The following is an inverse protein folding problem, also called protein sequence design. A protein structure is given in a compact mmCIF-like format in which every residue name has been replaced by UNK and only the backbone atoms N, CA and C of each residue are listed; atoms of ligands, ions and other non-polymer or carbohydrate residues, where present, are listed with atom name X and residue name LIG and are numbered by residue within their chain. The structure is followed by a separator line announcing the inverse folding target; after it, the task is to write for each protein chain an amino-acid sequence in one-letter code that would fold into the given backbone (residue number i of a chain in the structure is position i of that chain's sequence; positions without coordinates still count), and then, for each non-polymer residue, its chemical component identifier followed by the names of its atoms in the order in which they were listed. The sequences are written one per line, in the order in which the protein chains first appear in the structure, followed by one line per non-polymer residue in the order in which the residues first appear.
data_IF_377330087118
#
_entry.id   IF_377330087118
#
_cell.length_a   1.000
_cell.length_b   1.000
_cell.length_c   1.000
_cell.angle_alpha   90.00
_cell.angle_beta   90.00
_cell.angle_gamma   90.00
#
_symmetry.space_group_name_H-M   'P 1'
#
loop_
_entity.id
_entity.type
_entity.pdbx_description
1 polymer ?
#
# COMPACT_ATOMS: atom_id res chain seq x y z
N UNK A 1 -20.82 -8.57 1.57
CA UNK A 1 -19.43 -8.25 1.05
C UNK A 1 -18.91 -9.74 0.43
N UNK A 2 -19.29 -10.86 1.26
CA UNK A 2 -18.39 -11.93 1.06
C UNK A 2 -18.18 -11.74 -0.66
N UNK A 3 -19.70 -11.78 -1.44
CA UNK A 3 -20.02 -11.71 -2.74
C UNK A 3 -19.24 -10.80 -3.54
N UNK A 4 -19.13 -9.88 -2.70
CA UNK A 4 -18.42 -8.70 -3.03
C UNK A 4 -16.88 -8.58 -3.60
N UNK A 5 -16.92 -9.22 -2.11
CA UNK A 5 -14.97 -10.04 -2.66
C UNK A 5 -14.48 -11.00 -3.46
N UNK A 6 -15.80 -11.70 -3.71
CA UNK A 6 -15.48 -13.13 -4.94
C UNK A 6 -15.69 -12.00 -6.33
N UNK A 7 -16.33 -10.90 -6.53
CA UNK A 7 -16.74 -10.23 -7.77
C UNK A 7 -15.00 -9.45 -8.12
N UNK A 8 -14.89 -8.99 -6.96
CA UNK A 8 -13.66 -8.09 -7.47
C UNK A 8 -12.33 -9.09 -7.21
N UNK A 9 -11.95 -10.39 -6.94
CA UNK A 9 -10.95 -10.97 -7.38
C UNK A 9 -11.19 -11.54 -8.85
N UNK A 10 -12.25 -11.90 -8.75
CA UNK A 10 -12.41 -12.36 -10.47
C UNK A 10 -12.27 -11.33 -11.38
N UNK A 11 -12.61 -9.77 -10.84
CA UNK A 11 -12.13 -9.23 -12.01
C UNK A 11 -10.65 -8.50 -11.93
N UNK A 12 -10.50 -8.58 -10.72
CA UNK A 12 -8.74 -8.39 -11.10
C UNK A 12 -8.00 -9.29 -11.67
N UNK A 13 -8.50 -10.54 -11.96
CA UNK A 13 -7.65 -11.38 -12.62
C UNK A 13 -8.03 -11.46 -14.13
N UNK A 14 -8.98 -10.82 -14.31
CA UNK A 14 -9.57 -10.33 -15.55
C UNK A 14 -8.52 -9.32 -16.36
N UNK A 15 -8.73 -8.58 -15.74
CA UNK A 15 -8.41 -6.60 -15.63
C UNK A 15 -6.79 -6.37 -15.25
N UNK A 16 -6.34 -7.04 -14.67
CA UNK A 16 -4.95 -6.94 -13.95
C UNK A 16 -3.81 -7.81 -15.37
N UNK A 17 -2.86 -7.19 -15.32
CA UNK A 17 -1.71 -7.85 -16.60
C UNK A 17 -1.22 -8.83 -15.35
N UNK A 18 -0.73 -9.85 -16.27
CA UNK A 18 -0.06 -10.94 -15.06
C UNK A 18 1.00 -10.19 -14.37
N UNK A 19 1.62 -10.98 -13.28
CA UNK A 19 2.49 -10.40 -12.25
C UNK A 19 4.08 -10.34 -13.30
N UNK A 20 5.00 -9.42 -13.27
CA UNK A 20 5.85 -9.57 -14.04
C UNK A 20 5.83 -8.88 -15.85
N UNK A 21 4.83 -8.83 -16.34
CA UNK A 21 4.40 -7.79 -16.87
C UNK A 21 5.11 -6.65 -17.45
N UNK A 22 6.53 -6.06 -17.92
CA UNK A 22 6.78 -5.01 -18.39
C UNK A 22 5.60 -4.54 -18.94
N UNK A 23 5.73 -2.78 -18.30
CA UNK A 23 4.93 -1.94 -18.95
C UNK A 23 6.20 -0.83 -18.77
N UNK A 24 6.21 -0.16 -20.23
CA UNK A 24 7.17 0.79 -20.58
C UNK A 24 6.73 2.20 -20.77
N UNK A 25 5.13 2.39 -21.13
CA UNK A 25 4.56 4.00 -21.04
C UNK A 25 4.16 4.29 -19.28
N UNK A 26 4.67 5.22 -19.06
CA UNK A 26 4.66 5.65 -17.64
C UNK A 26 2.94 6.13 -17.24
N UNK A 27 2.15 6.54 -18.18
CA UNK A 27 0.63 6.91 -17.83
C UNK A 27 -0.12 5.29 -17.53
N UNK A 28 0.57 4.10 -18.18
CA UNK A 28 -0.13 2.71 -18.12
C UNK A 28 -0.16 2.65 -17.07
N UNK A 29 1.47 2.75 -16.73
CA UNK A 29 1.92 1.87 -15.24
C UNK A 29 1.17 2.52 -14.38
N UNK A 30 0.83 4.11 -14.21
CA UNK A 30 0.17 5.05 -12.80
C UNK A 30 -1.20 4.17 -13.39
N UNK A 31 -2.08 4.03 -14.38
CA UNK A 31 -3.14 3.69 -14.67
C UNK A 31 -3.40 1.97 -13.96
N UNK A 32 -2.66 1.51 -14.48
CA UNK A 32 -2.44 0.13 -14.14
C UNK A 32 -2.62 0.00 -12.22
N UNK A 33 -1.64 1.05 -11.27
CA UNK A 33 -1.70 1.08 -10.15
C UNK A 33 -2.69 1.35 -9.79
N UNK A 34 -3.74 2.30 -10.36
CA UNK A 34 -4.54 3.27 -10.01
C UNK A 34 -5.86 2.39 -9.68
N UNK A 35 -6.02 1.03 -11.05
CA UNK A 35 -6.88 0.36 -10.91
C UNK A 35 -6.37 -1.00 -9.52
N UNK A 36 -5.39 -1.22 -9.49
CA UNK A 36 -4.35 -1.96 -8.52
C UNK A 36 -5.34 -1.50 -7.54
N UNK A 37 -5.48 -0.06 -7.05
CA UNK A 37 -5.59 0.46 -6.14
C UNK A 37 -6.74 0.49 -5.49
N UNK A 38 -7.79 0.55 -6.45
CA UNK A 38 -9.42 0.51 -6.10
C UNK A 38 -9.84 -0.62 -6.08
N UNK A 39 -8.85 -1.86 -6.83
CA UNK A 39 -9.48 -3.19 -6.45
C UNK A 39 -8.79 -3.50 -5.01
N UNK A 40 -8.24 -3.08 -4.24
CA UNK A 40 -7.67 -3.43 -3.02
C UNK A 40 -8.55 -2.78 -2.28
N UNK A 41 -8.74 -1.69 -2.45
CA UNK A 41 -9.85 -0.64 -1.68
C UNK A 41 -11.24 -1.76 -1.55
N UNK A 42 -11.40 -2.00 -2.80
CA UNK A 42 -12.92 -3.06 -2.63
C UNK A 42 -12.67 -4.10 -1.86
N UNK A 43 -11.22 -4.64 -1.90
CA UNK A 43 -11.50 -5.95 -1.14
C UNK A 43 -11.34 -5.42 0.22
N UNK A 44 -10.40 -4.53 0.94
CA UNK A 44 -10.34 -4.60 1.90
C UNK A 44 -11.65 -4.07 2.77
N UNK A 45 -12.64 -3.78 2.11
CA UNK A 45 -14.11 -2.80 2.83
C UNK A 45 -14.43 -3.11 4.09
N UNK A 46 -14.54 -4.63 3.76
CA UNK A 46 -15.12 -5.78 5.07
C UNK A 46 -14.18 -5.94 6.38
N UNK A 47 -13.02 -5.64 5.97
CA UNK A 47 -11.95 -5.15 6.94
C UNK A 47 -12.13 -4.06 7.68
N UNK A 48 -11.85 -2.93 6.86
CA UNK A 48 -12.39 -1.71 7.35
C UNK A 48 -13.39 -1.70 8.03
N UNK A 49 -14.90 -1.98 7.62
CA UNK A 49 -16.45 -1.61 8.32
C UNK A 49 -16.14 -2.66 9.84
N UNK A 50 -15.37 -3.54 9.87
CA UNK A 50 -15.25 -4.32 10.96
C UNK A 50 -13.96 -3.26 12.03
N UNK A 51 -13.68 -2.64 11.57
CA UNK A 51 -12.96 -1.78 12.60
C UNK A 51 -13.86 -1.32 13.77
N UNK A 52 -15.43 -0.63 13.19
CA UNK A 52 -16.00 -0.03 14.19
C UNK A 52 -16.77 1.58 13.76
N UNK A 53 -17.80 2.05 14.17
CA UNK A 53 -18.49 3.65 13.81
C UNK A 53 -17.72 4.67 14.38
N UNK A 54 -16.07 4.23 14.63
CA UNK A 54 -15.26 5.51 14.97
C UNK A 54 -15.00 5.99 14.19
N UNK A 55 -15.47 7.75 14.22
CA UNK A 55 -14.49 8.23 13.13
C UNK A 55 -13.05 8.58 13.29
N UNK A 56 -12.53 7.52 12.96
CA UNK A 56 -10.67 7.44 12.83
C UNK A 56 -10.42 8.05 11.19
N UNK A 57 -9.26 8.67 11.15
CA UNK A 57 -8.60 8.47 9.61
C UNK A 57 -8.16 6.92 9.57
N UNK A 58 -7.43 6.66 10.57
CA UNK A 58 -7.22 5.07 10.54
C UNK A 58 -7.68 4.24 9.92
N UNK A 59 -9.47 3.91 10.30
CA UNK A 59 -10.22 3.76 9.28
C UNK A 59 -10.37 3.25 8.44
N UNK A 60 -9.73 4.52 7.39
CA UNK A 60 -10.43 4.80 6.07
C UNK A 60 -9.31 3.98 5.12
N UNK A 61 -8.48 3.83 5.59
CA UNK A 61 -7.43 3.21 4.61
C UNK A 61 -6.96 2.05 5.42
N UNK A 62 -6.27 0.91 4.39
CA UNK A 62 -6.06 -0.20 5.11
C UNK A 62 -4.50 0.04 5.22
N UNK A 63 -4.07 -0.48 6.29
CA UNK A 63 -2.81 -0.80 6.97
C UNK A 63 -2.75 -2.40 7.55
N UNK A 64 -1.68 -2.70 7.04
CA UNK A 64 -1.04 -4.36 6.90
C UNK A 64 0.21 -4.48 6.95
N UNK A 65 0.56 -5.49 7.69
CA UNK A 65 1.84 -5.88 7.96
C UNK A 65 2.47 -6.59 6.67
N UNK A 66 3.95 -6.42 6.24
CA UNK A 66 4.69 -7.16 5.10
C UNK A 66 6.08 -7.19 5.14
N UNK A 67 6.68 -8.10 4.91
CA UNK A 67 7.84 -8.52 4.56
C UNK A 67 8.63 -7.71 3.62
N UNK A 68 9.97 -6.87 3.86
CA UNK A 68 10.36 -6.06 3.17
C UNK A 68 11.33 -7.16 2.39
N UNK A 69 11.07 -7.44 0.91
CA UNK A 69 11.39 -8.55 -0.20
C UNK A 69 13.27 -7.96 -0.64
N UNK A 70 13.06 -6.44 -0.83
CA UNK A 70 14.21 -5.84 -1.39
C UNK A 70 14.22 -4.69 -0.88
N UNK A 71 15.58 -3.58 -0.47
CA UNK A 71 16.06 -2.60 -0.79
C UNK A 71 16.85 -1.76 -1.51
N UNK A 72 16.27 -1.35 -2.71
CA UNK A 72 17.26 -0.14 -3.53
C UNK A 72 17.31 1.13 -3.25
N UNK A 73 18.47 1.52 -3.63
CA UNK A 73 18.17 2.93 -3.80
C UNK A 73 17.71 3.52 -5.03
N UNK A 74 17.26 4.64 -5.13
CA UNK A 74 16.46 5.24 -6.23
C UNK A 74 17.47 5.73 -7.16
N UNK A 75 17.34 5.21 -8.22
CA UNK A 75 18.08 5.67 -9.47
C UNK A 75 18.50 7.25 -9.79
N UNK A 76 17.52 8.22 -9.57
CA UNK A 76 17.21 9.25 -10.38
C UNK A 76 16.83 9.98 -8.65
N UNK A 77 17.33 9.83 -7.76
CA UNK A 77 16.80 10.47 -6.39
C UNK A 77 17.63 9.79 -5.20
N UNK A 78 18.74 11.14 -4.72
CA UNK A 78 19.81 10.63 -3.47
C UNK A 78 19.25 10.21 -2.38
N UNK A 79 17.99 10.63 -1.96
CA UNK A 79 17.21 10.48 -0.46
C UNK A 79 15.89 9.79 -0.89
N UNK A 80 16.16 9.15 -1.89
CA UNK A 80 14.96 7.92 -1.83
C UNK A 80 15.24 6.31 -1.68
N UNK A 81 14.72 5.79 -1.27
CA UNK A 81 14.74 3.84 -1.58
C UNK A 81 13.65 3.54 -2.02
N UNK A 82 13.97 2.45 -3.09
CA UNK A 82 12.64 1.83 -3.35
C UNK A 82 12.62 0.28 -2.80
N UNK A 83 11.15 0.03 -2.32
CA UNK A 83 11.05 -1.29 -1.31
C UNK A 83 10.23 -2.16 -2.31
N UNK A 84 10.16 -3.82 -2.57
CA UNK A 84 9.32 -4.56 -3.11
C UNK A 84 9.28 -5.03 -1.61
N UNK A 85 7.79 -5.10 -0.85
CA UNK A 85 7.22 -5.58 0.17
C UNK A 85 5.97 -6.07 -0.31
N UNK A 86 5.90 -7.41 0.85
CA UNK A 86 4.52 -8.10 0.98
C UNK A 86 4.54 -9.07 1.28
N UNK A 87 3.71 -10.25 1.06
CA UNK A 87 3.09 -11.25 1.40
C UNK A 87 3.82 -12.12 0.63
N UNK A 88 3.06 -13.93 0.38
CA UNK A 88 3.28 -14.50 0.07
C UNK A 88 2.13 -14.52 -1.45
N UNK A 89 0.85 -13.81 -0.90
CA UNK A 89 0.20 -13.25 -1.77
C UNK A 89 -0.13 -11.99 -2.69
N UNK A 90 0.52 -10.72 -1.98
CA UNK A 90 0.74 -9.63 -2.72
C UNK A 90 2.02 -9.04 -2.69
N UNK A 91 2.49 -8.05 -3.87
CA UNK A 91 3.65 -7.64 -3.62
C UNK A 91 3.58 -6.28 -3.95
N UNK A 92 4.09 -4.96 -3.03
CA UNK A 92 3.70 -3.70 -3.10
C UNK A 92 5.44 -2.92 -3.58
N UNK A 93 5.45 -2.28 -4.25
CA UNK A 93 6.41 -1.12 -4.77
C UNK A 93 6.27 -0.07 -3.58
N UNK A 94 7.08 0.62 -2.78
CA UNK A 94 7.20 1.49 -2.12
C UNK A 94 8.14 2.26 -2.12
N UNK A 95 7.75 3.53 -2.47
CA UNK A 95 9.47 4.90 -2.38
C UNK A 95 9.21 5.58 -0.96
N UNK A 96 10.16 5.72 -0.63
CA UNK A 96 10.57 6.50 1.01
C UNK A 96 11.76 6.52 1.13
N UNK A 97 11.81 7.53 2.15
CA UNK A 97 13.08 8.63 2.30
C UNK A 97 13.68 7.40 3.70
N UNK A 98 13.04 6.88 4.17
CA UNK A 98 13.63 5.60 5.34
C UNK A 98 15.18 4.92 5.04
N UNK A 99 16.40 5.17 5.31
CA UNK A 99 17.25 4.69 4.85
C UNK A 99 17.63 3.70 5.92
N UNK A 100 16.84 3.58 7.28
CA UNK A 100 17.31 2.46 7.94
C UNK A 100 16.80 0.75 7.65
N UNK A 101 15.80 0.27 6.65
CA UNK A 101 15.19 -0.47 6.11
C UNK A 101 16.18 -1.64 5.89
N UNK A 102 15.93 -3.03 6.42
CA UNK A 102 16.71 -3.97 5.78
C UNK A 102 15.69 -5.25 5.58
N UNK A 103 15.90 -5.64 4.63
CA UNK A 103 15.67 -7.19 3.60
C UNK A 103 15.21 -8.46 5.25
N UNK A 104 13.48 -9.02 4.92
CA UNK A 104 13.51 -9.09 6.16
C UNK A 104 12.91 -9.08 7.09
N UNK A 105 12.97 -7.61 7.56
CA UNK A 105 11.99 -7.13 8.59
C UNK A 105 10.78 -7.13 8.05
N UNK A 106 9.61 -7.14 9.31
CA UNK A 106 8.22 -6.78 8.55
C UNK A 106 7.86 -5.09 9.38
N UNK A 107 7.35 -5.01 8.40
CA UNK A 107 6.57 -2.94 8.94
C UNK A 107 5.14 -3.52 8.31
N UNK A 108 5.13 -2.25 8.75
CA UNK A 108 3.37 -1.60 8.39
C UNK A 108 3.49 -0.80 7.47
N UNK A 109 2.38 -1.35 6.33
CA UNK A 109 2.18 -0.45 5.29
C UNK A 109 0.84 0.17 5.02
N UNK A 110 0.93 1.16 4.86
CA UNK A 110 -0.57 2.06 4.42
C UNK A 110 -0.95 2.40 2.74
N UNK A 111 -2.12 1.02 2.68
CA UNK A 111 -2.18 1.41 0.85
C UNK A 111 -2.59 2.39 0.96
N UNK A 112 -2.12 3.23 -0.23
CA UNK A 112 -2.58 4.43 -0.79
C UNK A 112 -3.23 4.70 -2.14
N UNK A 113 -3.41 5.84 -2.86
CA UNK A 113 -3.63 6.33 -4.11
C UNK A 113 -1.81 5.86 -4.53
N UNK A 114 -1.91 5.30 -5.51
CA UNK A 114 -0.49 5.51 -6.26
C UNK A 114 0.24 6.82 -6.33
N UNK A 115 1.49 7.04 -6.05
CA UNK A 115 2.24 8.24 -6.39
C UNK A 115 2.98 8.19 -7.05
N UNK A 116 3.42 8.72 -8.52
CA UNK A 116 4.93 8.46 -9.68
C UNK A 116 5.65 9.58 -8.66
N UNK A 117 6.84 8.69 -8.40
CA UNK A 117 8.54 9.55 -8.03
C UNK A 117 9.40 9.72 -8.97
N UNK A 118 9.89 10.60 -9.72
CA UNK A 118 11.06 10.24 -10.44
C UNK A 118 10.94 9.36 -11.53
N UNK A 119 9.80 8.86 -12.17
CA UNK A 119 9.42 7.04 -12.75
C UNK A 119 9.17 5.92 -12.11
N UNK A 120 8.98 6.04 -11.04
CA UNK A 120 9.10 5.11 -10.07
C UNK A 120 7.74 5.29 -9.02
N UNK A 121 6.48 4.63 -9.10
CA UNK A 121 5.51 4.39 -8.36
C UNK A 121 5.81 3.72 -7.21
N UNK A 122 4.96 4.57 -6.41
CA UNK A 122 4.84 3.98 -4.96
C UNK A 122 3.68 3.60 -5.03
N UNK A 123 2.96 2.41 -4.09
CA UNK A 123 1.29 2.09 -3.80
C UNK A 123 1.23 2.30 -2.47
N UNK A 124 2.05 2.07 -1.19
CA UNK A 124 2.03 2.10 -0.11
C UNK A 124 2.97 2.89 0.57
N UNK A 125 2.87 3.54 1.92
CA UNK A 125 3.79 4.58 2.83
C UNK A 125 3.98 3.51 4.07
N UNK A 126 5.08 3.28 4.40
CA UNK A 126 5.62 3.00 5.48
C UNK A 126 4.88 3.98 6.75
N UNK A 127 4.30 3.21 7.89
CA UNK A 127 3.95 3.88 9.06
C UNK A 127 4.03 3.00 9.83
N UNK A 128 5.29 2.16 10.47
CA UNK A 128 5.41 1.65 11.32
C UNK A 128 7.18 1.54 11.89
N UNK A 129 7.27 1.47 13.21
CA UNK A 129 8.60 1.01 13.15
C UNK A 129 8.91 -0.60 12.99
N UNK A 130 9.80 -1.14 13.13
CA UNK A 130 9.91 -3.17 12.79
C UNK A 130 8.93 -3.40 13.77
N UNK A 131 8.24 -4.55 13.08
CA UNK A 131 7.16 -4.84 13.90
C UNK A 131 7.81 -6.59 14.00
N UNK A 132 7.24 -7.46 15.05
CA UNK A 132 6.61 -8.80 15.15
C UNK A 132 6.58 -9.51 13.79
N UNK A 133 7.66 -10.90 13.54
CA UNK A 133 7.27 -11.38 12.44
C UNK A 133 5.32 -12.09 11.95
N UNK A 134 4.79 -12.35 13.38
CA UNK A 134 3.27 -12.59 13.41
C UNK A 134 2.52 -11.78 12.50
N UNK A 135 3.22 -10.02 12.53
CA UNK A 135 2.21 -9.31 12.02
C UNK A 135 1.98 -9.26 10.41
N UNK A 136 2.72 -9.93 9.79
CA UNK A 136 2.86 -10.28 8.55
C UNK A 136 1.81 -10.77 8.05
N UNK A 137 0.70 -9.83 7.10
CA UNK A 137 -0.58 -10.42 6.76
C UNK A 137 -1.66 -9.95 7.10
N UNK A 138 -1.86 -9.25 8.48
CA UNK A 138 -2.32 -9.23 9.10
C UNK A 138 -2.73 -7.16 9.30
N UNK A 139 -4.12 -7.14 9.42
CA UNK A 139 -4.16 -5.99 10.02
C UNK A 139 -3.25 -4.92 10.84
N UNK A 140 -2.78 -4.02 10.76
CA UNK A 140 -1.33 -3.61 12.27
C UNK A 140 -2.63 -2.74 13.31
N UNK A 141 -2.59 -3.01 14.77
CA UNK A 141 -3.01 -2.39 15.69
C UNK A 141 -2.66 -0.81 15.55
N UNK A 142 -3.37 -0.25 15.91
CA UNK A 142 -3.06 1.40 15.80
C UNK A 142 -2.28 1.72 17.29
N UNK A 143 -2.07 1.03 18.26
CA UNK A 143 -0.50 1.26 19.10
C UNK A 143 0.83 0.81 18.46
N UNK A 144 0.74 0.46 17.15
CA UNK A 144 1.77 0.59 16.64
C UNK A 144 2.56 1.41 15.10
N UNK A 145 1.25 2.10 15.14
CA UNK A 145 0.85 2.88 13.71
C UNK A 145 1.61 4.51 14.29
N UNK A 146 2.59 4.79 13.75
CA UNK A 146 2.95 6.50 13.44
C UNK A 146 1.32 7.18 12.78
N UNK A 147 0.44 7.72 13.98
CA UNK A 147 -0.91 8.40 13.74
C UNK A 147 -1.00 9.69 12.85
N UNK A 148 0.31 10.29 13.30
CA UNK A 148 0.08 11.27 12.14
C UNK A 148 0.66 11.40 11.10
N UNK A 149 1.21 10.54 10.52
CA UNK A 149 1.64 10.48 9.15
C UNK A 149 0.30 9.77 8.41
N UNK A 150 -0.31 8.63 8.76
CA UNK A 150 -1.81 8.67 8.50
C UNK A 150 -3.03 9.88 8.51
N UNK A 151 -3.00 10.19 9.11
CA UNK A 151 -3.87 11.14 9.39
C UNK A 151 -3.50 12.44 8.11
N UNK A 152 -2.62 12.45 8.02
CA UNK A 152 -1.74 13.99 6.75
C UNK A 152 -1.95 12.96 5.55
N UNK A 153 -1.89 11.51 5.42
CA UNK A 153 -2.06 11.36 4.46
C UNK A 153 -3.52 11.01 4.34
N UNK A 154 -4.64 10.94 5.32
CA UNK A 154 -5.97 10.98 4.15
C UNK A 154 -6.66 11.99 4.45
N UNK A 155 -6.40 12.74 5.03
CA UNK A 155 -6.68 14.66 5.02
C UNK A 155 -6.50 14.68 3.48
N UNK A 156 -5.07 14.53 3.20
CA UNK A 156 -4.51 14.81 1.59
C UNK A 156 -5.58 14.05 0.38
N UNK A 157 -6.06 13.25 0.71
CA UNK A 157 -6.69 12.08 -0.39
C UNK A 157 -8.08 12.74 -0.04
N UNK A 158 -8.73 12.77 1.04
CA UNK A 158 -10.51 14.08 1.37
C UNK A 158 -10.04 15.02 0.20
N UNK A 159 -8.96 16.25 1.04
CA UNK A 159 -9.01 17.26 -0.40
C UNK A 159 -8.80 17.72 -1.49
N UNK A 160 -8.35 15.75 -2.16
CA UNK A 160 -8.41 15.94 -3.51
C UNK A 160 -10.00 14.95 -4.42
N UNK A 161 -10.26 14.72 -3.65
CA UNK A 161 -11.67 14.30 -3.59
C UNK A 161 -12.19 15.31 -3.54
N UNK A 162 -12.34 16.41 -2.75
CA UNK A 162 -13.44 17.26 -2.64
C UNK A 162 -13.24 18.36 -3.57
N UNK A 163 -12.19 18.63 -4.82
CA UNK A 163 -12.40 19.40 -5.92
C UNK A 163 -12.94 18.37 -7.05
#
# INVERSE_FOLDING_TARGET
LKELELMVQELARLILPPRGTKIENESHKLAVAELKYSLWTLLGLRSRLALGEEQRPEYAVDIIGVEIGSVEKHPRAERLWILKAGTERFSFTVVTNLSNLKKGEVRGVAILPPVMFYGVISEAMICTDPLPPELKGKRIPLEFIHRADIINAVEAIVKNLAR
#
